data_IF_361407328775
#
_entry.id   IF_361407328775
#
_cell.length_a   1.000
_cell.length_b   1.000
_cell.length_c   1.000
_cell.angle_alpha   90.00
_cell.angle_beta   90.00
_cell.angle_gamma   90.00
#
_symmetry.space_group_name_H-M   'P 1'
#
loop_
_entity.id
_entity.type
_entity.pdbx_description
1 polymer ?
#
# COMPACT_ATOMS: atom_id res chain seq x y z
N UNK A 1 -4.75 35.51 -34.24
CA UNK A 1 -4.44 36.66 -33.62
C UNK A 1 -5.03 37.19 -32.68
N UNK A 2 -4.02 37.67 -31.32
CA UNK A 2 -3.50 38.76 -30.96
C UNK A 2 -5.25 39.12 -30.87
N UNK A 3 -5.31 39.95 -29.42
CA UNK A 3 -4.34 40.42 -28.60
C UNK A 3 -5.50 40.39 -27.59
N UNK A 4 -4.68 39.88 -26.26
CA UNK A 4 -4.30 40.93 -25.38
C UNK A 4 -4.84 42.05 -23.88
N UNK A 5 -4.47 42.10 -22.94
CA UNK A 5 -4.53 42.88 -21.74
C UNK A 5 -4.02 41.87 -20.58
N UNK A 6 -2.49 42.08 -20.18
CA UNK A 6 -1.82 41.88 -19.04
C UNK A 6 -2.87 43.60 -18.12
N UNK A 7 -2.38 42.88 -16.89
CA UNK A 7 -2.37 43.91 -15.93
C UNK A 7 -1.34 42.71 -14.85
N UNK A 8 -0.09 43.58 -14.39
CA UNK A 8 0.47 43.13 -13.36
C UNK A 8 1.29 44.03 -12.58
N UNK A 9 1.28 43.47 -11.30
CA UNK A 9 2.01 44.49 -10.66
C UNK A 9 2.67 43.88 -9.21
N UNK A 10 3.97 43.91 -9.60
CA UNK A 10 4.90 43.29 -8.62
C UNK A 10 6.23 44.37 -8.55
N UNK A 11 6.70 44.91 -7.36
CA UNK A 11 7.94 45.04 -6.78
C UNK A 11 8.28 46.69 -6.69
N UNK A 12 8.42 47.19 -5.49
CA UNK A 12 9.22 48.46 -4.77
C UNK A 12 8.71 50.01 -5.17
N UNK A 13 9.18 50.34 -4.22
CA UNK A 13 9.54 51.83 -3.87
C UNK A 13 10.05 52.35 -2.31
N UNK A 14 11.03 52.86 -2.81
CA UNK A 14 11.78 53.24 -1.37
C UNK A 14 11.62 54.38 -0.53
N UNK A 15 11.74 54.19 0.73
CA UNK A 15 12.59 55.44 1.82
C UNK A 15 10.98 56.36 2.17
N UNK A 16 11.24 56.69 3.26
CA UNK A 16 11.64 57.47 4.33
C UNK A 16 11.56 57.28 5.65
N UNK A 17 13.10 57.73 6.29
CA UNK A 17 13.84 57.91 6.89
C UNK A 17 13.14 58.81 8.13
N UNK A 18 13.28 58.84 9.68
CA UNK A 18 14.78 59.63 10.05
C UNK A 18 15.49 58.91 10.78
N UNK A 19 16.58 59.62 10.50
CA UNK A 19 17.70 59.46 11.15
C UNK A 19 18.13 59.55 12.54
N UNK A 20 18.31 58.97 13.81
CA UNK A 20 19.04 59.24 14.94
C UNK A 20 19.84 58.47 15.46
N UNK A 21 21.08 59.12 15.45
CA UNK A 21 22.67 58.49 15.71
C UNK A 21 22.99 58.83 17.63
N UNK A 22 24.00 57.46 17.58
CA UNK A 22 24.04 57.56 18.95
C UNK A 22 23.92 56.52 19.88
N UNK A 23 24.44 55.28 19.72
CA UNK A 23 24.50 54.62 21.46
C UNK A 23 24.87 53.32 21.76
N UNK A 24 26.04 53.55 21.50
CA UNK A 24 27.25 51.89 22.24
C UNK A 24 26.92 50.69 21.96
N UNK A 25 27.47 49.87 21.52
CA UNK A 25 28.29 48.24 21.85
C UNK A 25 27.07 47.87 22.96
N UNK A 26 26.13 47.38 22.14
CA UNK A 26 26.22 45.48 22.95
C UNK A 26 26.46 44.75 21.92
N UNK A 27 27.74 43.93 21.49
CA UNK A 27 28.13 42.86 21.09
C UNK A 27 26.74 41.86 21.94
N UNK A 28 25.79 41.63 20.50
CA UNK A 28 24.72 40.24 20.74
C UNK A 28 25.80 39.27 19.99
N UNK A 29 26.40 38.90 21.63
CA UNK A 29 26.34 37.31 21.45
C UNK A 29 25.77 36.28 20.48
N UNK A 30 26.50 35.82 19.66
CA UNK A 30 26.32 35.55 18.61
C UNK A 30 25.16 34.18 18.72
N UNK A 31 23.80 34.55 18.00
CA UNK A 31 23.18 33.76 18.29
C UNK A 31 24.03 32.25 17.48
N UNK A 32 24.34 31.02 18.25
CA UNK A 32 24.64 29.95 17.98
C UNK A 32 24.03 29.83 16.98
N UNK A 33 24.26 29.56 15.92
CA UNK A 33 23.46 28.62 14.48
C UNK A 33 23.32 27.47 14.98
N UNK A 34 22.22 27.17 15.84
CA UNK A 34 22.29 25.77 16.11
C UNK A 34 22.32 24.83 14.17
N UNK A 35 24.05 24.95 14.21
CA UNK A 35 24.28 24.36 13.23
C UNK A 35 23.21 22.63 12.80
N UNK A 36 22.37 22.71 12.38
CA UNK A 36 21.54 21.39 12.29
C UNK A 36 22.65 20.64 11.82
N UNK A 37 23.14 19.32 12.62
CA UNK A 37 24.33 18.57 11.62
C UNK A 37 23.04 17.97 10.68
N UNK A 38 23.78 17.64 9.73
CA UNK A 38 23.35 16.47 8.76
C UNK A 38 23.55 15.04 9.39
N UNK A 39 22.45 14.60 9.61
CA UNK A 39 22.80 12.60 10.05
C UNK A 39 23.46 12.13 8.78
N UNK A 40 24.89 11.97 9.53
CA UNK A 40 25.44 10.36 9.00
C UNK A 40 24.84 9.37 9.77
N UNK A 41 24.75 8.27 8.51
CA UNK A 41 24.40 7.34 8.91
C UNK A 41 23.14 6.34 8.60
N UNK A 42 22.67 5.49 8.35
CA UNK A 42 21.97 4.40 8.16
C UNK A 42 21.10 4.73 8.57
N UNK A 43 19.47 4.61 7.87
CA UNK A 43 18.02 4.28 7.88
C UNK A 43 17.68 3.05 7.56
N UNK A 44 17.34 2.14 8.68
CA UNK A 44 16.43 0.56 8.11
C UNK A 44 14.94 0.75 8.54
N UNK A 45 14.35 0.11 7.42
CA UNK A 45 13.09 0.19 7.39
C UNK A 45 12.74 -1.68 7.41
N UNK A 46 11.91 -2.17 8.29
CA UNK A 46 11.21 -3.26 8.78
C UNK A 46 9.71 -3.11 8.19
N UNK A 47 9.18 -3.81 7.92
CA UNK A 47 8.23 -3.62 7.45
C UNK A 47 7.47 -4.57 7.09
N UNK A 48 5.77 -4.95 7.13
CA UNK A 48 4.82 -6.09 6.92
C UNK A 48 3.71 -5.82 6.47
N UNK A 49 3.01 -5.85 5.35
CA UNK A 49 1.71 -5.56 5.00
C UNK A 49 1.04 -6.48 4.37
N UNK A 50 0.01 -6.78 5.07
CA UNK A 50 -0.94 -7.99 4.96
C UNK A 50 -2.61 -7.36 4.22
N UNK A 51 -2.56 -7.87 3.23
CA UNK A 51 -3.70 -7.45 2.11
C UNK A 51 -4.78 -8.86 2.26
N UNK A 52 -5.76 -8.68 2.93
CA UNK A 52 -7.04 -9.65 2.59
C UNK A 52 -8.51 -9.25 1.80
N UNK A 53 -9.14 -9.85 1.23
CA UNK A 53 -10.61 -9.94 0.76
C UNK A 53 -10.79 -11.32 0.65
N UNK A 54 -12.54 -11.26 1.13
CA UNK A 54 -13.49 -12.26 1.26
C UNK A 54 -14.74 -11.89 0.43
N UNK A 55 -15.18 -12.77 -0.48
CA UNK A 55 -16.16 -11.86 -1.20
C UNK A 55 -17.12 -12.88 -1.35
N UNK A 56 -18.40 -13.18 -0.73
CA UNK A 56 -19.35 -14.02 -0.73
C UNK A 56 -20.58 -13.11 -1.53
N UNK A 57 -21.59 -14.35 -2.12
CA UNK A 57 -22.83 -13.96 -2.88
C UNK A 57 -23.48 -14.74 -3.15
N UNK A 58 -24.81 -14.61 -2.14
CA UNK A 58 -25.78 -15.58 -2.46
C UNK A 58 -27.28 -15.32 -3.00
N UNK A 59 -27.55 -15.67 -3.60
CA UNK A 59 -28.99 -14.74 -4.57
C UNK A 59 -29.59 -16.04 -5.44
N UNK A 60 -30.97 -16.08 -4.96
CA UNK A 60 -32.04 -16.81 -5.70
C UNK A 60 -33.01 -16.12 -6.28
N UNK A 61 -33.65 -16.40 -7.28
CA UNK A 61 -34.97 -15.71 -8.24
C UNK A 61 -35.62 -17.00 -8.49
N UNK A 62 -36.80 -17.13 -8.41
CA UNK A 62 -37.90 -17.39 -9.08
C UNK A 62 -38.61 -16.68 -10.48
N UNK A 63 -38.70 -17.63 -11.27
CA UNK A 63 -39.23 -17.03 -12.43
C UNK A 63 -40.99 -16.68 -12.44
N UNK A 64 -41.24 -15.53 -12.37
CA UNK A 64 -42.23 -14.87 -12.21
C UNK A 64 -43.85 -15.23 -12.82
N UNK A 65 -43.91 -16.40 -14.15
CA UNK A 65 -44.69 -16.95 -14.33
C UNK A 65 -43.38 -18.04 -15.71
N UNK A 66 -44.13 -19.55 -15.28
CA UNK A 66 -44.34 -19.91 -16.79
C UNK A 66 -45.26 -21.22 -16.23
N UNK A 67 -45.22 -22.65 -15.30
CA UNK A 67 -45.74 -23.44 -14.76
C UNK A 67 -46.52 -23.50 -13.35
N UNK A 68 -47.38 -23.31 -12.78
CA UNK A 68 -47.93 -23.40 -11.79
C UNK A 68 -47.47 -24.34 -10.98
N UNK A 69 -46.87 -25.58 -11.81
CA UNK A 69 -46.79 -26.83 -10.91
C UNK A 69 -44.97 -27.15 -10.95
N UNK A 70 -44.38 -26.20 -11.93
CA UNK A 70 -42.66 -26.64 -11.67
C UNK A 70 -42.19 -25.27 -12.04
N UNK A 71 -42.44 -24.70 -11.02
CA UNK A 71 -41.72 -23.20 -10.85
C UNK A 71 -39.84 -23.15 -11.51
N UNK A 72 -39.74 -22.44 -12.49
CA UNK A 72 -38.30 -22.17 -12.75
C UNK A 72 -37.42 -21.50 -11.64
N UNK A 73 -36.34 -21.35 -12.06
CA UNK A 73 -35.92 -19.96 -11.75
C UNK A 73 -34.30 -20.39 -11.49
N UNK A 74 -33.42 -19.19 -10.57
CA UNK A 74 -32.14 -19.26 -10.52
C UNK A 74 -31.52 -19.22 -9.24
N UNK A 75 -30.39 -19.99 -8.73
CA UNK A 75 -29.53 -19.79 -7.80
C UNK A 75 -28.17 -19.83 -8.13
N UNK A 76 -27.46 -18.93 -7.26
CA UNK A 76 -26.19 -18.51 -7.23
C UNK A 76 -25.23 -18.49 -5.91
N UNK A 77 -24.52 -19.35 -5.85
CA UNK A 77 -24.12 -19.29 -4.50
C UNK A 77 -22.63 -18.78 -5.17
N UNK A 78 -21.42 -18.00 -4.24
CA UNK A 78 -20.21 -17.89 -4.16
C UNK A 78 -19.83 -17.39 -2.81
N UNK A 79 -18.09 -17.97 -2.97
CA UNK A 79 -17.68 -17.50 -2.17
C UNK A 79 -16.07 -17.01 -2.57
N UNK A 80 -15.39 -16.25 -2.11
CA UNK A 80 -13.85 -16.53 -3.15
C UNK A 80 -13.33 -15.27 -2.16
N UNK A 81 -11.85 -15.74 -1.81
CA UNK A 81 -11.08 -15.09 -0.63
C UNK A 81 -9.33 -15.22 -1.25
N UNK A 82 -8.97 -14.42 -0.73
CA UNK A 82 -7.89 -13.92 -1.22
C UNK A 82 -7.07 -12.90 0.36
N UNK A 83 -5.33 -13.95 0.26
CA UNK A 83 -5.12 -13.29 1.38
C UNK A 83 -3.32 -13.12 0.81
N UNK A 84 -2.85 -12.15 0.38
CA UNK A 84 -1.55 -11.48 0.54
C UNK A 84 -0.72 -10.53 1.19
N UNK A 85 0.79 -11.68 1.67
CA UNK A 85 1.44 -10.74 2.52
C UNK A 85 2.71 -10.70 1.87
N UNK A 86 3.23 -9.18 1.73
CA UNK A 86 4.32 -8.52 1.78
C UNK A 86 4.86 -8.50 2.66
N UNK A 87 6.66 -8.58 2.52
CA UNK A 87 7.20 -8.17 3.85
C UNK A 87 8.33 -7.86 3.02
N UNK A 88 9.80 -7.02 3.63
CA UNK A 88 10.80 -6.37 3.53
C UNK A 88 11.64 -5.64 4.29
N UNK A 89 13.15 -5.85 3.90
CA UNK A 89 14.17 -4.74 5.06
C UNK A 89 15.09 -3.82 4.22
N UNK A 90 14.73 -2.57 3.80
CA UNK A 90 15.86 -1.74 3.20
C UNK A 90 16.25 -0.61 3.97
N UNK A 91 17.43 -0.94 3.62
CA UNK A 91 18.42 0.23 4.17
C UNK A 91 18.96 1.44 3.13
N UNK A 92 18.60 2.48 3.96
CA UNK A 92 19.16 4.00 2.93
C UNK A 92 20.47 4.25 3.99
N UNK A 93 21.35 4.66 2.86
CA UNK A 93 22.50 5.94 3.43
C UNK A 93 21.67 7.17 3.40
N UNK A 94 22.07 8.32 4.51
CA UNK A 94 21.78 9.66 4.66
C UNK A 94 23.19 10.39 3.83
N UNK A 95 22.38 11.26 3.05
CA UNK A 95 22.95 11.88 2.06
C UNK A 95 23.33 12.91 2.35
N UNK A 96 22.30 14.06 2.67
CA UNK A 96 22.44 15.25 2.71
C UNK A 96 20.77 15.55 3.44
N UNK A 97 20.62 16.62 3.18
CA UNK A 97 19.10 17.46 3.13
C UNK A 97 18.54 18.46 2.78
N UNK A 98 17.72 18.22 1.86
CA UNK A 98 16.88 19.16 1.25
C UNK A 98 15.82 19.53 1.68
N UNK A 99 15.40 20.61 1.41
CA UNK A 99 13.62 21.27 2.23
C UNK A 99 13.36 20.71 3.06
N UNK A 100 14.16 20.46 4.42
CA UNK A 100 14.20 19.88 5.77
C UNK A 100 13.44 18.37 5.58
N UNK A 101 13.74 17.99 4.69
CA UNK A 101 13.61 16.28 4.39
C UNK A 101 15.22 15.52 4.59
N UNK A 102 15.05 14.63 4.94
CA UNK A 102 16.72 14.05 4.54
C UNK A 102 16.68 13.12 3.16
N UNK A 103 17.41 13.39 2.76
CA UNK A 103 17.92 12.64 1.32
C UNK A 103 18.68 11.53 1.67
N UNK A 104 17.97 10.20 0.68
CA UNK A 104 18.38 8.86 0.97
C UNK A 104 18.61 8.17 -0.14
N UNK A 105 19.93 7.39 -0.28
CA UNK A 105 20.30 7.18 -1.19
C UNK A 105 20.41 5.42 -0.78
N UNK A 106 19.13 4.36 -1.63
CA UNK A 106 19.35 3.00 -1.26
C UNK A 106 20.47 2.17 -1.34
N UNK A 107 20.92 1.58 -0.51
CA UNK A 107 22.17 0.76 -0.30
C UNK A 107 21.81 -0.92 -0.39
N UNK A 108 20.96 -1.33 0.39
CA UNK A 108 20.20 -2.44 -0.19
C UNK A 108 18.85 -2.86 0.53
N UNK A 109 17.88 -4.18 -0.07
CA UNK A 109 16.87 -3.57 -0.17
C UNK A 109 16.11 -5.42 -0.53
N UNK A 110 15.47 -5.62 0.73
CA UNK A 110 15.06 -7.32 0.53
C UNK A 110 13.84 -7.11 0.53
N UNK A 111 12.93 -7.73 -0.71
CA UNK A 111 11.26 -8.08 -0.67
C UNK A 111 10.92 -9.27 -0.82
N UNK A 112 9.99 -9.44 0.42
CA UNK A 112 9.26 -11.19 0.35
C UNK A 112 8.17 -11.06 0.08
N UNK A 113 7.62 -11.90 -0.80
CA UNK A 113 6.31 -12.19 -1.18
C UNK A 113 5.75 -13.22 -0.46
N UNK A 114 4.37 -13.88 -0.09
CA UNK A 114 3.51 -14.71 0.26
C UNK A 114 2.05 -14.69 0.18
N UNK A 115 0.84 -15.59 0.55
CA UNK A 115 -0.08 -15.54 -0.04
C UNK A 115 -0.05 -16.57 -1.11
N UNK A 116 -2.13 -16.78 -0.98
CA UNK A 116 -3.03 -17.17 -1.53
C UNK A 116 -4.12 -17.36 -1.24
N UNK A 117 -5.28 -17.62 -2.41
CA UNK A 117 -6.87 -18.01 -1.59
C UNK A 117 -7.40 -19.09 -3.13
N UNK A 118 -8.61 -18.79 -2.79
CA UNK A 118 -9.75 -19.69 -3.42
C UNK A 118 -10.79 -18.86 -3.75
N UNK A 119 -11.51 -18.91 -4.84
CA UNK A 119 -12.78 -18.40 -4.92
C UNK A 119 -13.57 -20.05 -5.90
N UNK A 120 -15.17 -20.05 -5.78
CA UNK A 120 -16.22 -20.99 -6.49
C UNK A 120 -17.23 -20.04 -6.62
N UNK A 121 -17.84 -20.73 -7.88
CA UNK A 121 -19.07 -20.12 -7.83
C UNK A 121 -19.98 -21.14 -8.55
N UNK A 122 -21.10 -21.08 -7.53
CA UNK A 122 -22.04 -22.53 -8.46
C UNK A 122 -23.57 -21.84 -8.50
N UNK A 123 -23.40 -21.60 -10.08
CA UNK A 123 -25.02 -21.58 -10.59
C UNK A 123 -25.57 -22.32 -10.97
N UNK A 124 -27.21 -22.49 -10.64
CA UNK A 124 -27.70 -23.26 -10.91
C UNK A 124 -29.13 -22.55 -11.37
N UNK A 125 -29.90 -23.27 -12.75
CA UNK A 125 -30.88 -22.33 -13.33
C UNK A 125 -31.80 -23.59 -13.68
N UNK A 126 -33.00 -23.63 -13.42
CA UNK A 126 -34.09 -24.82 -13.59
C UNK A 126 -34.65 -24.15 -14.20
N UNK A 127 -35.16 -24.70 -15.20
CA UNK A 127 -36.15 -24.60 -16.68
C UNK A 127 -36.83 -25.92 -16.51
N UNK A 128 -38.57 -25.18 -17.04
CA UNK A 128 -39.24 -26.25 -17.90
C UNK A 128 -39.35 -26.50 -19.18
N UNK A 129 -38.76 -27.42 -19.74
CA UNK A 129 -39.11 -27.77 -21.56
C UNK A 129 -39.80 -28.47 -21.71
N UNK A 130 -40.15 -28.40 -22.87
CA UNK A 130 -41.35 -29.54 -24.05
C UNK A 130 -40.33 -30.53 -24.46
N UNK A 131 -40.58 -31.52 -24.22
CA UNK A 131 -40.16 -32.67 -24.71
C UNK A 131 -41.24 -33.47 -25.29
N UNK A 132 -40.66 -34.56 -26.18
CA UNK A 132 -41.54 -35.14 -27.17
C UNK A 132 -41.55 -36.77 -27.50
N UNK A 133 -42.32 -37.40 -26.65
CA UNK A 133 -41.97 -39.01 -26.81
C UNK A 133 -42.08 -39.99 -28.23
N UNK A 134 -42.29 -39.00 -29.32
CA UNK A 134 -41.68 -39.49 -30.74
C UNK A 134 -41.74 -38.44 -31.56
N UNK A 135 -40.51 -38.09 -31.09
CA UNK A 135 -39.34 -37.40 -31.52
C UNK A 135 -39.52 -36.92 -33.39
N UNK A 136 -39.33 -37.49 -34.14
CA UNK A 136 -39.40 -37.94 -35.44
C UNK A 136 -40.43 -37.50 -35.81
N UNK A 137 -41.87 -37.62 -35.11
CA UNK A 137 -43.44 -36.88 -35.70
C UNK A 137 -43.65 -35.99 -34.72
N UNK A 138 -43.17 -34.99 -34.08
CA UNK A 138 -43.14 -34.23 -32.86
C UNK A 138 -44.97 -34.71 -31.97
N UNK A 139 -44.98 -36.00 -31.90
CA UNK A 139 -46.33 -36.47 -31.07
C UNK A 139 -46.12 -36.52 -29.59
N UNK A 140 -47.26 -36.20 -28.89
CA UNK A 140 -47.11 -36.53 -27.67
C UNK A 140 -46.08 -35.57 -26.79
N UNK A 141 -46.55 -34.26 -27.26
CA UNK A 141 -45.52 -33.41 -25.93
C UNK A 141 -46.01 -33.69 -24.33
N UNK A 142 -44.64 -33.91 -23.78
CA UNK A 142 -45.11 -33.79 -22.23
C UNK A 142 -43.80 -32.88 -21.53
N UNK A 143 -43.93 -31.58 -20.66
CA UNK A 143 -43.14 -30.80 -19.99
C UNK A 143 -42.27 -32.03 -18.62
N UNK A 144 -41.01 -31.56 -19.09
CA UNK A 144 -39.94 -31.63 -17.77
C UNK A 144 -39.36 -30.90 -17.81
N UNK A 145 -38.92 -30.48 -16.15
CA UNK A 145 -37.88 -29.53 -15.75
C UNK A 145 -36.63 -30.39 -16.33
N UNK A 146 -35.69 -29.36 -16.38
CA UNK A 146 -34.10 -29.41 -16.40
C UNK A 146 -33.47 -28.62 -15.81
N UNK A 147 -32.17 -29.13 -14.95
CA UNK A 147 -31.12 -28.26 -14.91
C UNK A 147 -30.20 -27.94 -15.45
N UNK A 148 -29.49 -26.30 -15.47
CA UNK A 148 -28.43 -25.94 -16.25
C UNK A 148 -27.62 -25.86 -15.22
N UNK A 149 -26.49 -25.80 -14.74
CA UNK A 149 -25.65 -25.77 -13.61
C UNK A 149 -24.04 -25.27 -14.66
N UNK A 150 -23.49 -24.44 -13.58
CA UNK A 150 -22.22 -23.80 -14.13
C UNK A 150 -21.64 -23.60 -12.76
N UNK A 151 -20.89 -24.75 -12.82
CA UNK A 151 -19.70 -24.39 -11.48
C UNK A 151 -18.24 -23.81 -11.99
N UNK A 152 -17.91 -22.68 -11.74
CA UNK A 152 -16.54 -22.04 -11.03
C UNK A 152 -15.82 -22.41 -10.52
N UNK A 153 -14.82 -22.83 -10.45
CA UNK A 153 -13.56 -22.72 -9.85
C UNK A 153 -12.21 -22.06 -9.68
N UNK A 154 -11.45 -21.60 -8.78
CA UNK A 154 -10.15 -20.91 -9.04
C UNK A 154 -9.13 -20.80 -7.84
N UNK A 155 -7.96 -20.32 -8.44
CA UNK A 155 -6.43 -20.45 -7.09
C UNK A 155 -6.20 -19.28 -7.08
N UNK A 156 -5.74 -18.18 -6.43
CA UNK A 156 -5.16 -17.61 -5.96
C UNK A 156 -3.51 -17.83 -6.24
N UNK A 157 -2.32 -17.05 -6.13
CA UNK A 157 -1.05 -17.98 -5.75
C UNK A 157 0.18 -16.30 -6.08
N UNK A 158 0.34 -15.97 -5.05
CA UNK A 158 1.05 -14.70 -4.62
C UNK A 158 2.86 -15.00 -5.59
N UNK A 159 2.90 -13.96 -6.61
CA UNK A 159 4.02 -13.75 -7.49
C UNK A 159 4.96 -12.46 -7.08
N UNK A 160 6.29 -11.90 -7.31
CA UNK A 160 6.76 -11.47 -7.28
C UNK A 160 5.92 -10.31 -8.15
N UNK A 161 5.69 -9.24 -7.36
CA UNK A 161 4.84 -7.69 -8.23
C UNK A 161 5.91 -6.76 -9.18
N UNK A 162 5.17 -6.86 -9.96
CA UNK A 162 6.11 -6.26 -11.49
C UNK A 162 5.68 -4.67 -11.01
N UNK A 163 7.22 -4.20 -10.87
CA UNK A 163 7.18 -2.78 -11.10
C UNK A 163 6.83 -2.59 -9.33
N UNK A 164 7.15 -2.79 -8.20
CA UNK A 164 6.53 -2.55 -6.71
C UNK A 164 8.31 -1.87 -6.35
N UNK A 165 7.74 -0.81 -6.02
CA UNK A 165 8.66 0.07 -5.05
C UNK A 165 8.47 -0.25 -4.16
N UNK A 166 9.33 -0.43 -2.97
CA UNK A 166 9.50 -1.03 -1.56
C UNK A 166 8.74 0.60 -0.96
N UNK A 167 8.22 0.31 -0.21
CA UNK A 167 7.84 1.74 1.28
C UNK A 167 8.80 2.20 1.23
N UNK A 168 9.54 3.64 1.53
CA UNK A 168 9.89 4.24 1.53
C UNK A 168 10.21 5.32 2.75
N UNK A 169 10.83 5.63 4.07
CA UNK A 169 10.82 6.55 5.37
C UNK A 169 10.65 7.88 4.34
N UNK A 170 10.10 8.64 5.02
CA UNK A 170 10.26 10.61 4.69
C UNK A 170 10.61 10.91 6.15
N UNK A 171 11.54 11.38 5.84
CA UNK A 171 12.40 12.02 7.16
C UNK A 171 12.18 13.43 7.86
N UNK A 172 11.81 14.22 8.35
CA UNK A 172 11.95 15.39 8.25
C UNK A 172 13.12 15.78 9.01
N UNK A 173 13.63 17.60 9.48
CA UNK A 173 14.14 17.43 10.17
C UNK A 173 13.89 17.95 11.09
N UNK A 174 12.64 18.20 11.40
CA UNK A 174 11.36 18.17 12.46
C UNK A 174 11.23 17.14 13.17
N UNK A 175 12.10 16.08 13.28
CA UNK A 175 11.75 14.69 14.14
C UNK A 175 10.51 13.85 13.83
N UNK A 176 9.73 14.31 12.68
CA UNK A 176 8.65 13.77 12.35
C UNK A 176 9.44 12.54 10.99
N UNK A 177 7.94 11.30 10.82
CA UNK A 177 8.56 10.59 9.70
C UNK A 177 7.05 10.70 9.26
N UNK A 178 7.06 9.56 7.64
CA UNK A 178 5.94 9.23 7.43
C UNK A 178 6.43 8.05 6.09
N UNK A 179 5.77 6.95 6.55
CA UNK A 179 6.38 5.36 5.69
C UNK A 179 5.89 5.76 4.37
N UNK A 180 5.92 5.85 3.15
CA UNK A 180 5.66 5.96 2.08
C UNK A 180 5.13 4.69 1.06
N UNK A 181 4.45 4.05 1.20
CA UNK A 181 4.29 2.32 0.39
C UNK A 181 3.83 3.60 -1.06
N UNK A 182 4.69 3.04 -2.07
CA UNK A 182 4.21 3.41 -3.14
C UNK A 182 2.92 2.27 -3.71
N UNK A 183 2.02 2.82 -4.35
CA UNK A 183 0.75 1.91 -4.85
C UNK A 183 1.25 0.96 -5.70
N UNK A 184 0.81 -0.17 -4.69
CA UNK A 184 1.46 -1.53 -6.11
C UNK A 184 0.03 -1.89 -7.31
N UNK A 185 0.90 -1.09 -8.28
CA UNK A 185 0.05 -1.27 -9.64
C UNK A 185 0.17 -2.48 -9.73
N UNK A 186 0.59 -3.31 -9.51
CA UNK A 186 0.37 -5.04 -9.64
C UNK A 186 0.45 -5.64 -8.16
N UNK A 187 -0.43 -6.15 -7.63
CA UNK A 187 -0.43 -7.04 -6.12
C UNK A 187 0.82 -8.48 -6.68
N UNK A 188 1.00 -8.47 -7.92
CA UNK A 188 1.51 -9.71 -8.47
C UNK A 188 0.77 -10.57 -8.31
N UNK A 189 -0.58 -10.94 -8.61
CA UNK A 189 -1.25 -12.49 -8.24
C UNK A 189 -1.42 -13.59 -9.58
N UNK A 190 -1.28 -14.37 -9.34
CA UNK A 190 -1.80 -15.18 -10.90
C UNK A 190 -2.98 -16.15 -10.31
N UNK A 191 -3.74 -15.90 -10.86
CA UNK A 191 -5.25 -17.13 -10.77
C UNK A 191 -4.97 -18.17 -12.18
N UNK A 192 -5.44 -19.45 -11.58
CA UNK A 192 -5.70 -20.29 -12.63
C UNK A 192 -7.04 -21.10 -11.96
N UNK A 193 -8.13 -21.39 -12.98
CA UNK A 193 -9.23 -22.06 -12.68
C UNK A 193 -9.96 -22.80 -13.71
N UNK A 194 -10.92 -23.57 -13.77
CA UNK A 194 -11.93 -24.16 -14.28
C UNK A 194 -13.67 -24.02 -14.21
N UNK A 195 -13.90 -23.78 -15.64
CA UNK A 195 -15.36 -23.91 -15.39
C UNK A 195 -16.48 -25.33 -15.99
N UNK A 196 -17.00 -25.88 -14.94
CA UNK A 196 -17.80 -27.34 -15.59
C UNK A 196 -19.39 -26.65 -15.44
N UNK A 197 -19.53 -26.72 -16.70
CA UNK A 197 -21.21 -26.78 -17.21
C UNK A 197 -21.47 -28.19 -17.45
N UNK A 198 -23.03 -28.37 -17.35
CA UNK A 198 -23.55 -29.41 -16.60
C UNK A 198 -24.99 -28.26 -17.10
N UNK A 199 -25.76 -29.39 -18.20
CA UNK A 199 -26.61 -28.93 -19.03
C UNK A 199 -27.94 -29.94 -19.39
N UNK A 200 -28.70 -30.01 -18.83
CA UNK A 200 -29.97 -31.10 -19.21
C UNK A 200 -30.78 -31.00 -20.47
N UNK A 201 -31.21 -31.79 -20.99
CA UNK A 201 -31.99 -31.67 -21.83
C UNK A 201 -33.05 -32.84 -22.47
N UNK A 202 -33.92 -32.94 -23.36
CA UNK A 202 -34.80 -34.20 -23.41
C UNK A 202 -33.65 -34.88 -23.93
N UNK A 203 -32.63 -35.27 -24.35
CA UNK A 203 -31.46 -36.37 -24.71
C UNK A 203 -31.07 -37.31 -23.08
N UNK A 204 -30.74 -36.04 -22.03
CA UNK A 204 -29.99 -36.85 -21.21
C UNK A 204 -29.49 -35.64 -20.73
N UNK A 205 -28.24 -35.89 -20.41
CA UNK A 205 -27.09 -34.91 -19.28
C UNK A 205 -26.10 -34.91 -20.00
N UNK A 206 -25.28 -33.53 -20.81
CA UNK A 206 -23.98 -33.16 -21.12
C UNK A 206 -23.05 -32.63 -20.04
N UNK A 207 -22.31 -32.58 -19.99
CA UNK A 207 -21.32 -32.14 -18.77
C UNK A 207 -19.84 -31.73 -20.05
N UNK A 208 -19.62 -30.50 -19.73
CA UNK A 208 -18.64 -29.56 -20.47
C UNK A 208 -17.45 -29.07 -19.57
N UNK A 209 -16.14 -29.21 -19.54
CA UNK A 209 -15.19 -28.53 -18.47
C UNK A 209 -14.38 -27.78 -19.64
N UNK A 210 -14.33 -26.68 -19.55
CA UNK A 210 -13.43 -25.41 -20.04
C UNK A 210 -12.31 -25.05 -18.64
N UNK A 211 -11.14 -24.54 -19.42
CA UNK A 211 -10.23 -23.21 -18.84
C UNK A 211 -11.12 -21.90 -18.57
N UNK A 212 -11.15 -21.41 -17.42
CA UNK A 212 -11.05 -19.93 -17.04
C UNK A 212 -10.57 -19.07 -17.99
N UNK A 213 -10.88 -18.42 -19.14
CA UNK A 213 -10.41 -17.82 -19.99
C UNK A 213 -9.74 -16.21 -19.71
N UNK A 214 -9.58 -15.92 -18.36
CA UNK A 214 -8.93 -14.58 -17.74
C UNK A 214 -10.19 -14.58 -16.33
N UNK A 215 -9.39 -13.39 -15.63
CA UNK A 215 -8.17 -13.36 -15.19
C UNK A 215 -8.39 -13.20 -13.78
N UNK A 216 -8.11 -13.22 -12.38
CA UNK A 216 -8.29 -13.14 -10.86
C UNK A 216 -10.10 -13.06 -10.54
N UNK A 217 -10.75 -13.50 -9.62
CA UNK A 217 -11.87 -13.38 -9.49
C UNK A 217 -12.08 -12.42 -8.02
N UNK A 218 -13.70 -12.28 -7.79
CA UNK A 218 -13.98 -10.68 -6.87
C UNK A 218 -12.99 -10.56 -5.88
N UNK A 219 -12.83 -11.51 -4.91
CA UNK A 219 -11.30 -11.18 -4.00
C UNK A 219 -9.97 -10.48 -4.16
N UNK A 220 -9.85 -10.84 -5.50
CA UNK A 220 -8.94 -10.12 -5.93
C UNK A 220 -9.01 -8.24 -6.64
N UNK A 221 -10.32 -8.26 -7.38
CA UNK A 221 -10.87 -6.56 -7.20
C UNK A 221 -11.55 -5.91 -6.32
N UNK A 222 -11.81 -6.75 -4.98
CA UNK A 222 -12.09 -5.97 -3.54
C UNK A 222 -10.61 -6.16 -3.07
N UNK A 223 -9.43 -6.61 -3.20
CA UNK A 223 -8.57 -6.41 -2.42
C UNK A 223 -7.50 -5.11 -2.84
N UNK A 224 -7.72 -4.72 -4.36
CA UNK A 224 -7.39 -3.94 -5.07
C UNK A 224 -7.75 -2.25 -4.69
N UNK A 225 -9.78 -2.07 -4.66
CA UNK A 225 -10.33 -1.29 -4.05
C UNK A 225 -9.81 -1.38 -2.57
N UNK A 226 -9.65 -2.40 -1.90
CA UNK A 226 -9.51 -1.58 0.02
C UNK A 226 -8.01 -1.20 -0.05
N UNK A 227 -7.04 -1.49 -1.08
CA UNK A 227 -5.60 -1.04 -0.80
C UNK A 227 -6.26 0.75 -1.20
N UNK A 228 -6.52 0.79 -2.26
CA UNK A 228 -6.91 1.92 -3.09
C UNK A 228 -7.70 3.03 -2.00
N UNK A 229 -8.65 2.60 -1.00
CA UNK A 229 -9.44 3.31 -0.40
C UNK A 229 -8.54 3.45 0.96
N UNK A 230 -7.63 2.79 1.69
CA UNK A 230 -6.86 2.98 3.03
C UNK A 230 -6.05 3.89 2.16
N UNK A 231 -5.07 3.88 1.06
CA UNK A 231 -4.22 4.88 1.08
C UNK A 231 -4.93 6.19 0.30
N UNK A 232 -6.11 6.52 0.15
CA UNK A 232 -6.92 7.53 -0.26
C UNK A 232 -7.44 8.01 0.83
N UNK A 233 -7.61 7.31 2.15
CA UNK A 233 -7.61 8.13 3.43
C UNK A 233 -7.10 8.35 4.40
N UNK A 234 -6.90 9.73 4.63
CA UNK A 234 -6.24 10.37 5.45
C UNK A 234 -6.22 9.76 6.85
N UNK A 235 -6.63 9.32 7.41
CA UNK A 235 -7.03 8.98 8.95
C UNK A 235 -6.19 7.48 8.73
N UNK A 236 -5.93 6.29 7.57
CA UNK A 236 -5.12 5.26 7.50
C UNK A 236 -3.78 5.97 7.22
N UNK A 237 -3.20 7.23 6.58
CA UNK A 237 -2.23 7.70 6.16
C UNK A 237 -1.44 8.04 7.40
N UNK A 238 -2.41 8.92 8.53
CA UNK A 238 -1.89 9.03 9.64
C UNK A 238 -1.67 8.23 10.34
N UNK A 239 -1.93 6.65 10.23
CA UNK A 239 -0.87 5.02 11.38
C UNK A 239 0.12 5.42 10.87
N UNK A 240 0.43 5.36 9.49
CA UNK A 240 2.01 5.36 9.01
C UNK A 240 3.05 6.49 9.22
N UNK A 241 2.91 7.40 10.29
CA UNK A 241 3.29 8.55 10.58
C UNK A 241 3.75 9.10 12.15
N UNK A 242 4.89 9.23 12.59
CA UNK A 242 4.90 9.65 13.97
C UNK A 242 6.35 10.44 14.04
N UNK A 243 6.49 10.76 15.51
CA UNK A 243 7.82 11.53 15.97
C UNK A 243 8.64 10.18 16.18
N UNK A 244 10.16 10.76 15.55
CA UNK A 244 11.54 10.07 16.47
C UNK A 244 11.44 11.08 17.47
N UNK A 245 11.33 9.74 19.19
CA UNK A 245 11.52 10.14 20.51
C UNK A 245 12.89 10.80 20.58
N UNK A 246 13.55 11.69 19.45
CA UNK A 246 14.80 12.41 20.65
C UNK A 246 15.41 13.48 20.87
N UNK A 247 15.92 13.39 21.83
CA UNK A 247 16.34 14.63 23.03
C UNK A 247 17.36 15.29 22.44
N UNK A 248 18.43 14.95 21.55
CA UNK A 248 18.92 15.80 20.82
C UNK A 248 19.03 15.51 19.23
N UNK A 249 19.66 16.52 18.43
CA UNK A 249 19.88 15.90 17.18
C UNK A 249 20.66 14.61 16.77
N UNK A 250 19.91 13.79 16.00
CA UNK A 250 20.19 12.90 15.44
C UNK A 250 21.53 11.68 15.95
N UNK A 251 20.67 11.62 17.55
CA UNK A 251 20.88 9.95 18.16
C UNK A 251 20.09 8.81 17.55
N UNK A 252 20.88 7.61 17.70
CA UNK A 252 20.25 6.45 16.98
C UNK A 252 19.04 6.46 17.39
N UNK A 253 18.09 5.97 16.78
CA UNK A 253 16.45 5.43 16.73
C UNK A 253 15.61 4.58 16.90
N UNK A 254 14.81 4.01 17.25
CA UNK A 254 14.06 2.73 16.70
C UNK A 254 12.94 3.12 17.15
N UNK A 255 11.85 3.14 15.76
CA UNK A 255 10.47 3.23 16.11
C UNK A 255 9.54 2.14 15.72
N UNK A 256 8.16 1.66 15.83
CA UNK A 256 7.59 0.80 15.64
C UNK A 256 6.27 1.73 15.26
N UNK A 257 5.10 0.85 14.65
CA UNK A 257 3.85 1.58 14.30
C UNK A 257 3.38 0.48 13.28
N UNK A 258 2.26 0.80 13.27
CA UNK A 258 1.01 0.37 12.87
C UNK A 258 -0.22 0.70 12.05
N UNK A 259 -0.61 0.65 11.08
CA UNK A 259 -2.15 0.97 10.30
C UNK A 259 -2.67 0.11 9.95
N UNK A 260 -3.68 -0.11 10.35
CA UNK A 260 -5.09 -1.48 9.87
C UNK A 260 -6.67 -0.24 9.73
N UNK A 261 -6.61 -0.52 8.25
CA UNK A 261 -7.59 -0.62 7.78
C UNK A 261 -8.93 -1.29 7.28
N UNK A 262 -10.13 -1.38 7.16
CA UNK A 262 -10.82 -2.09 6.82
C UNK A 262 -12.53 -1.55 6.12
N UNK A 263 -12.57 -2.40 5.01
CA UNK A 263 -13.56 -2.19 3.89
C UNK A 263 -14.29 -2.80 3.57
N UNK A 264 -15.60 -2.75 4.70
CA UNK A 264 -17.04 -3.82 4.40
C UNK A 264 -17.88 -3.08 3.86
N UNK A 265 -18.63 -3.78 2.87
CA UNK A 265 -19.57 -4.20 2.19
C UNK A 265 -20.89 -4.89 2.52
N UNK A 266 -21.94 -4.42 2.63
CA UNK A 266 -23.22 -5.84 2.70
C UNK A 266 -24.56 -4.99 1.98
N UNK A 267 -25.03 -6.02 0.88
CA UNK A 267 -26.40 -5.31 0.13
C UNK A 267 -26.89 -6.70 0.44
N UNK A 268 -28.09 -6.27 0.76
CA UNK A 268 -29.12 -7.33 0.56
C UNK A 268 -30.46 -6.24 -0.55
N UNK A 269 -30.58 -7.47 -1.45
CA UNK A 269 -31.60 -7.11 -2.45
C UNK A 269 -32.79 -7.52 -2.40
N UNK A 270 -34.28 -7.71 -2.15
CA UNK A 270 -34.87 -8.11 -2.66
C UNK A 270 -36.35 -7.47 -3.72
N UNK A 271 -36.19 -8.62 -4.60
CA UNK A 271 -37.77 -8.12 -5.37
C UNK A 271 -38.49 -7.45 -5.05
N UNK A 272 -39.19 -6.60 -5.79
CA UNK A 272 -40.30 -5.99 -5.21
C UNK A 272 -41.42 -6.86 -5.37
N UNK A 273 -41.48 -7.76 -6.52
CA UNK A 273 -42.58 -8.34 -6.61
C UNK A 273 -42.41 -10.53 -5.63
N UNK A 274 -41.21 -10.13 -4.59
CA UNK A 274 -41.20 -10.79 -3.93
C UNK A 274 -40.57 -12.51 -4.00
N UNK A 275 -40.16 -12.59 -5.94
CA UNK A 275 -39.33 -13.59 -6.16
C UNK A 275 -38.25 -13.94 -6.53
N UNK A 276 -37.59 -12.78 -5.64
CA UNK A 276 -36.04 -12.77 -5.22
C UNK A 276 -35.14 -12.40 -4.52
N UNK A 277 -33.95 -12.75 -3.85
CA UNK A 277 -33.06 -12.46 -2.44
C UNK A 277 -31.82 -12.37 -3.32
N UNK A 278 -31.02 -11.42 -3.15
CA UNK A 278 -30.13 -11.45 -3.41
C UNK A 278 -29.30 -11.06 -2.38
N UNK A 279 -27.90 -11.67 -1.42
CA UNK A 279 -27.22 -10.75 -0.50
C UNK A 279 -25.87 -11.03 -0.87
N UNK A 280 -25.23 -9.76 -1.49
CA UNK A 280 -23.85 -9.84 -1.63
C UNK A 280 -23.11 -9.01 -0.08
N UNK A 281 -22.16 -9.50 0.55
CA UNK A 281 -21.09 -9.22 1.30
C UNK A 281 -19.91 -8.93 0.88
N UNK A 282 -18.63 -8.18 1.38
CA UNK A 282 -17.63 -8.15 0.86
C UNK A 282 -16.97 -7.59 1.72
N UNK A 283 -15.89 -8.07 2.11
CA UNK A 283 -15.01 -7.48 3.21
C UNK A 283 -13.50 -7.39 2.72
N UNK A 284 -12.68 -6.27 3.34
CA UNK A 284 -11.63 -5.68 2.74
C UNK A 284 -10.76 -5.35 3.97
N UNK A 285 -9.35 -6.13 4.29
CA UNK A 285 -8.59 -5.54 5.09
C UNK A 285 -7.17 -5.10 4.52
N UNK A 286 -6.61 -4.43 4.97
CA UNK A 286 -5.18 -3.62 4.80
C UNK A 286 -4.29 -3.88 6.74
N UNK A 287 -3.37 -4.36 6.44
CA UNK A 287 -3.23 -4.52 7.86
C UNK A 287 -1.47 -4.44 7.57
N UNK A 288 -0.61 -3.20 8.09
CA UNK A 288 1.04 -2.83 7.87
C UNK A 288 1.57 -2.63 9.43
N UNK A 289 2.63 -3.46 9.17
CA UNK A 289 3.63 -3.23 10.70
C UNK A 289 4.57 -2.65 10.20
N UNK A 290 5.75 -1.68 10.94
CA UNK A 290 6.93 -1.57 10.57
C UNK A 290 7.47 -1.21 11.68
N UNK A 291 9.22 -1.14 11.40
CA UNK A 291 9.74 -1.07 12.61
C UNK A 291 10.96 0.07 11.61
N UNK A 292 11.25 1.28 11.89
CA UNK A 292 12.13 2.38 11.27
C UNK A 292 13.09 2.16 12.31
N UNK A 293 14.67 2.41 12.17
CA UNK A 293 15.79 2.90 12.64
C UNK A 293 16.53 3.51 12.16
N UNK A 294 17.24 4.45 12.73
CA UNK A 294 18.75 5.18 12.18
C UNK A 294 19.68 4.89 13.31
N UNK A 295 21.07 4.67 12.69
CA UNK A 295 22.30 4.47 13.40
C UNK A 295 22.92 5.11 12.55
N UNK A 296 23.63 6.14 13.59
CA UNK A 296 24.03 7.10 12.65
C UNK A 296 25.85 6.84 12.68
N UNK A 297 26.58 6.71 11.46
CA UNK A 297 28.07 6.59 10.96
C UNK A 297 28.85 7.05 12.43
N UNK A 298 29.98 6.74 13.29
CA UNK A 298 31.00 6.68 14.00
C UNK A 298 31.01 8.80 13.22
N UNK A 299 31.56 9.55 13.92
CA UNK A 299 31.58 11.14 13.12
C UNK A 299 33.47 10.64 12.69
N UNK A 300 33.84 10.62 11.32
CA UNK A 300 35.01 10.64 10.85
C UNK A 300 35.39 11.83 10.89
N UNK A 301 36.18 12.04 12.69
CA UNK A 301 36.65 13.44 12.77
C UNK A 301 37.77 13.52 11.83
N UNK A 302 37.49 14.36 10.57
CA UNK A 302 38.99 14.96 9.78
C UNK A 302 39.64 15.22 10.89
N UNK A 303 41.01 14.62 10.53
CA UNK A 303 42.60 14.13 10.97
C UNK A 303 43.02 15.74 10.47
N UNK A 304 42.68 16.94 10.86
CA UNK A 304 43.16 18.07 9.98
C UNK A 304 44.45 17.96 10.67
N UNK A 305 45.15 17.65 9.39
CA UNK A 305 46.56 17.79 9.52
C UNK A 305 47.06 18.99 10.01
N UNK A 306 47.36 18.92 11.36
CA UNK A 306 48.15 20.53 11.90
C UNK A 306 50.03 20.36 11.07
N UNK A 307 49.04 21.21 10.28
CA UNK A 307 50.18 21.99 9.41
C UNK A 307 50.81 22.55 10.79
N UNK A 308 52.19 22.99 11.11
CA UNK A 308 52.69 23.38 11.52
C UNK A 308 52.57 24.44 10.98
N UNK A 309 52.30 25.85 11.29
CA UNK A 309 53.16 27.07 10.45
C UNK A 309 54.55 27.39 10.24
N UNK A 310 55.31 27.58 9.38
CA UNK A 310 56.12 27.62 8.53
C UNK A 310 56.90 28.49 9.48
N UNK A 311 58.12 27.87 10.23
CA UNK A 311 58.50 29.01 11.20
C UNK A 311 59.59 30.18 10.39
N UNK A 312 59.06 30.94 10.36
CA UNK A 312 60.30 32.23 10.07
C UNK A 312 60.68 33.06 11.37
N UNK A 313 61.53 32.11 11.54
CA UNK A 313 62.09 32.24 13.31
C UNK A 313 62.23 34.02 13.72
N UNK A 314 62.27 33.86 15.00
CA UNK A 314 63.20 34.84 15.54
C UNK A 314 62.76 34.75 17.12
N UNK A 315 63.61 34.12 18.51
CA UNK A 315 64.01 34.52 19.40
C UNK A 315 62.67 34.65 20.45
N UNK A 316 62.93 33.54 21.71
CA UNK A 316 62.73 33.90 23.22
C UNK A 316 60.83 34.31 22.94
N UNK A 317 60.33 32.65 23.55
CA UNK A 317 59.79 32.76 25.12
C UNK A 317 59.39 31.03 25.27
N UNK A 318 59.34 30.40 26.09
CA UNK A 318 58.85 29.20 26.50
C UNK A 318 57.42 29.20 26.11
N UNK A 319 56.57 28.68 25.96
CA UNK A 319 55.03 28.03 25.84
C UNK A 319 54.90 26.48 26.50
N UNK A 320 54.89 27.14 28.33
CA UNK A 320 54.44 25.42 28.87
C UNK A 320 53.12 25.37 27.89
N UNK A 321 53.20 23.88 27.56
CA UNK A 321 52.47 23.08 26.49
C UNK A 321 51.16 22.62 28.22
N UNK A 322 50.04 22.06 27.85
CA UNK A 322 48.90 21.49 28.63
C UNK A 322 49.50 20.14 28.84
N UNK A 323 49.81 18.97 29.75
CA UNK A 323 50.76 17.93 29.25
C UNK A 323 49.18 17.69 29.68
N UNK A 324 48.62 16.91 28.46
CA UNK A 324 47.77 15.74 28.16
C UNK A 324 48.00 14.56 28.65
N UNK A 325 47.30 14.12 29.57
CA UNK A 325 47.89 12.34 29.91
C UNK A 325 47.10 11.34 28.96
N UNK A 326 47.95 10.47 28.67
CA UNK A 326 47.94 9.55 27.78
C UNK A 326 47.36 8.53 28.79
N UNK A 327 46.03 8.32 28.29
CA UNK A 327 45.13 6.71 29.01
C UNK A 327 45.44 5.75 28.30
N UNK A 328 46.29 4.49 28.71
CA UNK A 328 46.12 3.18 27.70
C UNK A 328 44.77 2.96 27.28
N UNK A 329 44.36 1.89 26.24
CA UNK A 329 43.63 1.55 25.79
C UNK A 329 43.35 0.76 26.66
N UNK A 330 42.09 0.02 27.51
CA UNK A 330 41.48 -1.35 28.41
C UNK A 330 41.95 -2.19 26.86
N UNK A 331 41.92 -3.73 27.18
CA UNK A 331 41.86 -4.76 26.62
C UNK A 331 40.43 -5.35 27.02
#
# INVERSE_FOLDING_TARGET
GYDDYYDSGGCDDHDDRPYDDHGKGQDRDGEELDIMLIPYGNITLRWTARYKALVTEDSHHEYEDAYAFAPGGTNLESSDNLEIVFSGAHTWKVTGVTDCIVDLEEVSGELNWSGSGSGKISEIERRTIQCYKDRARLLQPYDRQVEHATNSSWNYTAQKPKGASPPAPVIYMSRWYEISFAQLRDLGVSGYGETVFKTEDCEGTRTETLPMDSALGPAFTWCELTIADAFSNQEFRYQLRGECSIDTPWEAFAVSGHGAWKLDESHTRIDPDGLGQARCERHGVVDISYALSFIPDEPVIPIVPLVPPEETGSDSDEPEWPVVPLVPPKD
#
